data_IF_950934142047
#
_entry.id   IF_950934142047
#
_cell.length_a   1.000
_cell.length_b   1.000
_cell.length_c   1.000
_cell.angle_alpha   90.00
_cell.angle_beta   90.00
_cell.angle_gamma   90.00
#
_symmetry.space_group_name_H-M   'P 1'
#
loop_
_entity.id
_entity.type
_entity.pdbx_description
1 polymer ?
#
# COMPACT_ATOMS: atom_id res chain seq x y z
N UNK A 1 14.42 -19.30 7.77
CA UNK A 1 13.24 -19.12 7.24
C UNK A 1 12.79 -18.39 8.67
N UNK A 2 11.86 -17.69 7.90
CA UNK A 2 10.87 -16.71 8.78
C UNK A 2 9.83 -17.47 9.13
N UNK A 3 8.93 -17.90 10.03
CA UNK A 3 7.85 -18.63 10.05
C UNK A 3 6.24 -17.30 9.00
N UNK A 4 6.68 -16.41 8.60
CA UNK A 4 5.90 -15.34 8.10
C UNK A 4 6.15 -14.98 7.13
N UNK A 5 5.46 -14.64 5.83
CA UNK A 5 5.95 -14.56 4.44
C UNK A 5 5.78 -13.00 4.78
N UNK A 6 7.58 -12.71 4.31
CA UNK A 6 8.04 -11.01 4.62
C UNK A 6 8.64 -10.76 3.02
N UNK A 7 8.02 -10.00 2.47
CA UNK A 7 8.46 -9.18 1.33
C UNK A 7 9.23 -8.11 1.45
N UNK A 8 10.70 -7.78 1.24
CA UNK A 8 11.47 -6.55 1.66
C UNK A 8 12.21 -6.29 -0.06
N UNK A 9 12.20 -4.82 -0.33
CA UNK A 9 12.57 -4.62 -1.22
C UNK A 9 13.62 -3.44 -0.32
N UNK A 10 14.68 -3.23 -1.61
CA UNK A 10 15.88 -2.43 -1.43
C UNK A 10 15.83 -1.34 -2.41
N UNK A 11 16.92 -0.39 -2.62
CA UNK A 11 17.34 0.87 -3.03
C UNK A 11 17.99 0.47 -4.47
N UNK A 12 18.27 -0.63 -4.72
CA UNK A 12 18.61 -1.64 -5.78
C UNK A 12 17.86 -2.20 -6.57
N UNK A 13 16.45 -2.52 -5.88
CA UNK A 13 15.28 -3.17 -6.61
C UNK A 13 14.41 -2.52 -6.96
N UNK A 14 14.28 -1.62 -6.53
CA UNK A 14 13.67 -0.12 -6.79
C UNK A 14 14.08 0.61 -8.23
N UNK A 15 15.48 0.33 -8.28
CA UNK A 15 15.91 0.92 -9.25
C UNK A 15 16.16 0.04 -11.22
N UNK A 16 16.19 -1.60 -10.58
CA UNK A 16 16.03 -2.50 -11.56
C UNK A 16 14.72 -2.59 -11.85
N UNK A 17 13.68 -2.72 -11.09
CA UNK A 17 12.49 -2.68 -11.72
C UNK A 17 11.89 -1.44 -11.69
N UNK A 18 12.81 -0.34 -11.65
CA UNK A 18 11.93 0.79 -12.36
C UNK A 18 10.79 1.62 -11.50
N UNK A 19 10.71 0.95 -10.13
CA UNK A 19 9.66 1.64 -9.19
C UNK A 19 9.46 2.65 -8.99
N UNK A 20 8.66 3.20 -9.95
CA UNK A 20 8.26 4.55 -9.60
C UNK A 20 7.38 5.11 -9.14
N UNK A 21 6.14 3.75 -8.74
CA UNK A 21 4.68 4.09 -8.19
C UNK A 21 4.58 3.26 -7.31
N UNK A 22 3.56 3.04 -6.48
CA UNK A 22 3.43 2.16 -5.44
C UNK A 22 2.27 1.11 -6.26
N UNK A 23 1.79 1.59 -7.50
CA UNK A 23 1.03 0.21 -7.69
C UNK A 23 2.18 -0.80 -8.41
N UNK A 24 3.58 -0.27 -9.27
CA UNK A 24 4.34 -1.13 -9.44
C UNK A 24 5.25 -2.14 -8.39
N UNK A 25 4.95 -1.54 -6.96
CA UNK A 25 5.33 -2.46 -5.94
C UNK A 25 4.24 -3.67 -5.63
N UNK A 26 2.56 -3.87 -6.27
CA UNK A 26 1.98 -4.11 -5.80
C UNK A 26 2.28 -5.62 -7.10
N UNK A 27 2.42 -5.25 -8.18
CA UNK A 27 3.57 -6.41 -8.95
C UNK A 27 4.60 -7.17 -8.52
N UNK A 28 5.06 -6.72 -7.71
CA UNK A 28 6.27 -7.67 -7.10
C UNK A 28 5.86 -8.55 -6.04
N UNK A 29 4.91 -7.78 -5.40
CA UNK A 29 4.51 -8.80 -4.14
C UNK A 29 3.40 -9.83 -4.21
N UNK A 30 3.34 -10.64 -4.50
CA UNK A 30 2.15 -11.92 -4.83
C UNK A 30 1.54 -11.00 -3.33
N UNK A 31 -0.08 -11.85 -3.64
CA UNK A 31 -1.58 -11.27 -3.14
C UNK A 31 -1.16 -10.50 -2.67
N UNK A 32 -0.36 -9.09 -3.15
CA UNK A 32 -0.99 -7.74 -3.06
C UNK A 32 -1.48 -6.94 -3.89
N UNK A 33 -3.07 -6.20 -3.81
CA UNK A 33 -3.08 -5.40 -5.06
C UNK A 33 -3.43 -4.32 -4.69
N UNK A 34 -3.06 -2.88 -5.50
CA UNK A 34 -3.73 -1.70 -4.94
C UNK A 34 -4.08 -1.11 -6.12
N UNK A 35 -4.94 -0.83 -5.89
CA UNK A 35 -6.27 0.38 -6.71
C UNK A 35 -7.12 1.36 -6.27
N UNK A 36 -7.50 2.27 -7.36
CA UNK A 36 -7.59 3.54 -6.49
C UNK A 36 -9.36 3.97 -6.64
N UNK A 37 -9.80 3.93 -5.66
CA UNK A 37 -11.62 3.90 -6.38
C UNK A 37 -11.48 5.15 -6.47
N UNK A 38 -12.12 5.48 -8.07
CA UNK A 38 -12.58 6.72 -8.58
C UNK A 38 -13.48 7.77 -7.80
N UNK A 39 -14.52 7.25 -6.79
CA UNK A 39 -15.30 7.74 -6.39
C UNK A 39 -14.51 8.71 -4.92
N UNK A 40 -14.01 7.93 -4.41
CA UNK A 40 -13.41 8.36 -3.29
C UNK A 40 -11.54 8.95 -3.60
N UNK A 41 -11.31 8.86 -4.89
CA UNK A 41 -9.84 9.47 -4.54
C UNK A 41 -8.98 8.51 -3.63
N UNK A 42 -9.05 7.43 -3.11
CA UNK A 42 -8.31 6.90 -2.32
C UNK A 42 -7.97 5.53 -2.54
N UNK A 43 -6.55 5.09 -2.07
CA UNK A 43 -6.21 3.81 -2.77
C UNK A 43 -7.03 2.98 -1.88
N UNK A 44 -7.46 1.77 -2.36
CA UNK A 44 -8.14 0.86 -2.14
C UNK A 44 -6.57 -0.36 -2.16
N UNK A 45 -6.15 -0.68 -0.97
CA UNK A 45 -5.51 -1.84 -0.80
C UNK A 45 -5.50 -3.17 -0.10
N UNK A 46 -5.89 -4.30 -1.00
CA UNK A 46 -5.62 -5.90 -0.82
C UNK A 46 -5.01 -6.24 -0.65
N UNK A 47 -4.99 -7.33 0.54
CA UNK A 47 -4.03 -8.30 0.75
C UNK A 47 -4.40 -9.80 0.88
N UNK A 48 -4.17 -10.63 0.45
CA UNK A 48 -4.26 -12.22 0.38
C UNK A 48 -6.12 -12.30 -0.29
N UNK A 49 -6.61 -11.27 -0.67
CA UNK A 49 -8.03 -11.15 -0.61
C UNK A 49 -8.84 -10.65 0.40
N UNK A 50 -8.08 -10.18 1.34
CA UNK A 50 -9.00 -9.30 2.50
C UNK A 50 -8.38 -8.04 1.78
N UNK A 51 -9.64 -6.86 1.39
CA UNK A 51 -9.97 -5.66 1.54
C UNK A 51 -11.18 -5.19 2.44
N UNK A 52 -10.58 -3.78 2.96
CA UNK A 52 -11.76 -2.94 3.11
C UNK A 52 -12.86 -2.08 2.07
N UNK A 53 -14.01 -1.97 2.23
CA UNK A 53 -14.88 -1.60 1.61
C UNK A 53 -15.23 -0.09 2.11
N UNK A 54 -14.79 0.14 3.15
CA UNK A 54 -14.72 1.49 4.10
C UNK A 54 -13.44 2.18 4.06
N UNK A 55 -13.59 2.92 2.33
CA UNK A 55 -12.21 3.73 1.83
C UNK A 55 -12.49 5.31 2.72
N UNK A 56 -13.32 5.56 3.50
CA UNK A 56 -13.60 7.08 3.94
C UNK A 56 -12.77 7.05 5.38
N UNK A 57 -12.46 8.67 5.91
CA UNK A 57 -11.72 8.54 7.03
C UNK A 57 -12.35 8.20 8.48
N UNK A 58 -13.42 7.21 8.15
CA UNK A 58 -13.85 6.75 9.61
C UNK A 58 -13.74 5.05 9.61
N UNK A 59 -13.29 4.80 8.40
CA UNK A 59 -13.69 3.00 8.07
C UNK A 59 -12.42 2.48 8.47
N UNK A 60 -12.45 1.08 9.44
CA UNK A 60 -10.67 0.65 9.43
C UNK A 60 -10.12 -0.07 8.34
N UNK A 61 -9.12 0.41 8.26
CA UNK A 61 -8.15 -0.74 6.52
C UNK A 61 -8.01 -1.81 7.15
N UNK A 62 -8.64 -2.79 6.01
CA UNK A 62 -7.96 -4.03 6.04
C UNK A 62 -6.53 -4.35 6.24
N UNK A 63 -6.08 -3.44 5.66
CA UNK A 63 -4.31 -3.73 5.77
C UNK A 63 -3.88 -2.32 6.22
N UNK A 64 -2.29 -1.65 7.13
CA UNK A 64 -2.16 -1.27 7.52
C UNK A 64 -0.75 -0.50 7.31
N UNK A 65 -0.75 0.64 6.56
CA UNK A 65 -0.16 1.11 5.74
C UNK A 65 1.09 1.82 6.96
N UNK A 66 2.48 1.54 6.83
CA UNK A 66 3.14 2.41 7.74
C UNK A 66 4.20 3.47 6.88
N UNK A 67 4.68 4.25 7.01
CA UNK A 67 5.49 5.29 6.25
C UNK A 67 6.65 5.97 7.58
N UNK A 68 7.99 5.16 7.36
CA UNK A 68 8.94 5.99 8.23
C UNK A 68 8.40 5.33 9.40
N UNK A 69 8.20 4.60 10.09
CA UNK A 69 7.43 4.04 11.27
C UNK A 69 5.89 4.64 11.81
N UNK A 70 5.71 5.57 11.77
CA UNK A 70 4.59 6.23 11.20
C UNK A 70 3.26 5.31 10.62
N UNK A 71 2.31 5.47 11.55
CA UNK A 71 0.73 4.10 11.01
C UNK A 71 0.37 5.29 10.48
N UNK A 72 -0.75 5.12 8.96
CA UNK A 72 -1.17 6.19 8.79
C UNK A 72 -3.18 5.37 9.05
N UNK A 73 -3.95 5.21 9.46
CA UNK A 73 -5.12 5.04 10.07
C UNK A 73 -5.86 5.48 8.78
N UNK A 74 -5.86 6.73 8.23
CA UNK A 74 -6.41 6.93 6.82
C UNK A 74 -6.21 6.82 5.36
N UNK A 75 -6.62 6.02 4.87
CA UNK A 75 -6.21 5.76 3.12
C UNK A 75 -6.03 7.05 2.53
N UNK A 76 -7.24 7.85 2.72
CA UNK A 76 -6.94 9.60 1.87
C UNK A 76 -5.69 10.29 2.59
N UNK A 77 -5.14 10.63 3.85
CA UNK A 77 -3.92 11.13 4.04
C UNK A 77 -2.73 10.36 4.17
N UNK A 78 -3.26 8.74 3.32
CA UNK A 78 -1.77 8.24 3.17
C UNK A 78 -1.33 8.87 1.79
N UNK A 79 -2.37 8.94 0.92
CA UNK A 79 -2.16 9.78 0.02
C UNK A 79 -1.57 11.08 -0.01
N UNK A 80 -1.54 11.90 0.79
CA UNK A 80 -0.75 13.17 0.92
C UNK A 80 0.51 12.91 1.52
N UNK A 81 0.90 11.48 2.13
CA UNK A 81 2.61 11.41 2.75
C UNK A 81 2.90 10.49 1.60
N UNK A 82 1.79 10.25 0.51
CA UNK A 82 2.65 9.15 -0.67
C UNK A 82 3.08 10.76 -1.75
N UNK A 83 2.48 11.78 -1.20
CA UNK A 83 2.97 13.01 -1.97
C UNK A 83 4.21 13.53 -1.53
N UNK A 84 4.95 12.77 -0.92
CA UNK A 84 6.34 13.71 -0.51
C UNK A 84 7.16 14.18 -1.63
N UNK A 85 7.58 15.40 -2.07
CA UNK A 85 8.56 15.56 -3.28
C UNK A 85 10.11 15.54 -3.28
#
# INVERSE_FOLDING_TARGET
QTPVSITQFTEADHKKNRVNKIKDIAHLVPSLDISTAADQSAPDISMRGVRSYNLTALGDPAVGVHLVGVYSPRMQGALALLYDI
#
